data_IF_894006404806
#
_entry.id   IF_894006404806
#
_cell.length_a   1.000
_cell.length_b   1.000
_cell.length_c   1.000
_cell.angle_alpha   90.00
_cell.angle_beta   90.00
_cell.angle_gamma   90.00
#
_symmetry.space_group_name_H-M   'P 1'
#
loop_
_entity.id
_entity.type
_entity.pdbx_description
1 polymer ?
#
# COMPACT_ATOMS: atom_id res chain seq x y z
N UNK A 1 23.87 2.00 13.31
CA UNK A 1 24.04 3.26 13.49
C UNK A 1 21.99 3.45 14.13
N UNK A 2 21.44 3.86 13.26
CA UNK A 2 19.95 4.39 13.17
C UNK A 2 19.25 2.50 14.11
N UNK A 3 19.39 1.47 13.13
CA UNK A 3 18.92 0.45 13.71
C UNK A 3 19.26 -0.26 14.95
N UNK A 4 20.04 0.05 15.34
CA UNK A 4 20.74 -0.48 16.86
C UNK A 4 19.77 0.63 17.97
N UNK A 5 19.49 1.36 17.81
CA UNK A 5 18.10 2.46 18.55
C UNK A 5 16.85 1.47 18.28
N UNK A 6 16.42 0.42 18.21
CA UNK A 6 15.51 -0.73 17.99
C UNK A 6 15.73 -1.47 18.65
N UNK A 7 14.60 -2.24 19.35
CA UNK A 7 14.59 -3.25 20.09
C UNK A 7 15.17 -4.57 19.40
N UNK A 8 15.77 -5.88 19.85
CA UNK A 8 16.12 -6.77 18.31
C UNK A 8 15.31 -7.34 17.89
N UNK A 9 14.12 -7.60 18.39
CA UNK A 9 12.82 -8.32 17.43
C UNK A 9 12.40 -7.35 16.40
N UNK A 10 13.43 -6.57 15.80
CA UNK A 10 12.80 -5.24 14.78
C UNK A 10 13.94 -5.41 14.00
N UNK A 11 13.46 -5.89 12.37
CA UNK A 11 14.38 -6.15 11.59
C UNK A 11 14.00 -4.62 10.36
N UNK A 12 14.75 -3.70 10.04
CA UNK A 12 14.51 -2.79 8.82
C UNK A 12 14.91 -3.27 7.12
N UNK A 13 14.13 -2.97 6.81
CA UNK A 13 14.06 -3.39 5.30
C UNK A 13 14.08 -1.92 4.34
N UNK A 14 13.98 -2.69 2.82
CA UNK A 14 14.23 -1.36 2.43
C UNK A 14 13.09 -1.34 1.30
N UNK A 15 12.79 -0.01 1.16
CA UNK A 15 10.94 0.16 -0.05
C UNK A 15 12.03 0.35 -1.43
N UNK A 16 11.26 -0.57 -2.15
CA UNK A 16 10.57 -1.67 -1.66
C UNK A 16 11.44 -3.11 -0.78
N UNK A 17 10.42 -3.74 -0.58
CA UNK A 17 11.11 -5.13 0.21
C UNK A 17 10.52 -6.37 -0.28
N UNK A 18 11.18 -7.66 -0.62
CA UNK A 18 10.22 -8.69 -1.44
C UNK A 18 10.91 -9.41 0.58
N UNK A 19 9.71 -10.12 1.15
CA UNK A 19 10.13 -11.19 2.69
C UNK A 19 9.74 -12.30 2.60
N UNK A 20 10.01 -13.44 2.86
CA UNK A 20 9.70 -14.79 2.73
C UNK A 20 9.77 -14.94 3.75
N UNK A 21 8.23 -15.59 4.58
CA UNK A 21 7.60 -15.71 5.79
C UNK A 21 6.92 -17.13 5.67
N UNK A 22 7.82 -17.97 5.87
CA UNK A 22 7.64 -19.56 5.99
C UNK A 22 6.85 -19.96 4.94
N UNK A 23 7.63 -20.10 3.38
CA UNK A 23 7.31 -19.93 1.91
C UNK A 23 6.06 -18.82 1.58
N UNK A 24 5.60 -17.85 2.26
CA UNK A 24 4.60 -17.28 1.70
C UNK A 24 5.49 -15.60 1.27
N UNK A 25 5.59 -14.87 0.05
CA UNK A 25 5.95 -14.28 -0.20
C UNK A 25 5.45 -13.26 -0.14
N UNK A 26 5.48 -11.78 0.72
CA UNK A 26 5.16 -10.41 0.68
C UNK A 26 5.98 -9.65 0.26
N UNK A 27 5.33 -8.70 -1.05
CA UNK A 27 5.99 -7.84 -1.56
C UNK A 27 5.45 -6.43 -0.53
N UNK A 28 6.33 -6.10 -0.09
CA UNK A 28 6.03 -4.64 0.40
C UNK A 28 6.73 -2.75 -0.12
N UNK A 29 5.79 -2.30 -0.20
CA UNK A 29 5.28 -0.79 -1.20
C UNK A 29 5.44 0.32 -0.41
N UNK A 30 6.22 1.67 -0.33
CA UNK A 30 4.86 2.73 0.16
C UNK A 30 3.86 2.69 -0.28
N UNK A 31 3.67 2.75 -1.93
CA UNK A 31 2.58 3.18 -2.83
C UNK A 31 2.89 4.71 -3.35
N UNK A 32 4.14 5.20 -3.51
CA UNK A 32 4.53 6.56 -3.95
C UNK A 32 3.89 7.01 -5.61
N UNK A 33 4.17 6.05 -6.41
CA UNK A 33 3.32 5.95 -7.58
C UNK A 33 2.09 5.80 -7.59
N UNK A 34 1.37 5.50 -6.89
CA UNK A 34 0.06 5.79 -7.09
C UNK A 34 -0.57 7.21 -7.71
N UNK A 35 0.38 8.02 -6.85
CA UNK A 35 0.04 9.63 -7.58
C UNK A 35 -0.42 9.63 -8.90
N UNK A 36 0.77 9.27 -9.44
CA UNK A 36 1.11 8.77 -10.92
C UNK A 36 0.26 8.46 -11.64
N UNK A 37 -0.44 6.99 -11.15
CA UNK A 37 -1.35 5.95 -11.43
C UNK A 37 -2.18 6.92 -11.73
N UNK A 38 -2.89 7.36 -10.62
CA UNK A 38 -4.05 8.29 -10.58
C UNK A 38 -4.14 9.38 -11.63
N UNK A 39 -3.00 10.21 -11.77
CA UNK A 39 -3.05 11.18 -12.71
C UNK A 39 -3.05 10.82 -14.47
N UNK A 40 -2.71 9.80 -14.78
CA UNK A 40 -2.84 9.17 -15.68
C UNK A 40 -3.58 8.49 -16.24
N UNK A 41 -4.66 8.11 -15.46
CA UNK A 41 -5.63 7.13 -15.69
C UNK A 41 -7.09 7.78 -14.48
N UNK A 42 -7.69 8.35 -15.89
CA UNK A 42 -9.51 8.80 -15.23
C UNK A 42 -10.37 7.32 -14.23
N UNK A 43 -9.83 6.36 -14.40
CA UNK A 43 -10.68 5.20 -13.99
C UNK A 43 -10.02 4.96 -12.61
N UNK A 44 -8.76 5.76 -12.58
CA UNK A 44 -8.22 5.33 -10.75
C UNK A 44 -8.61 6.31 -10.07
N UNK A 45 -8.19 5.90 -8.59
CA UNK A 45 -8.83 6.53 -7.79
C UNK A 45 -8.34 5.83 -6.41
N UNK A 46 -7.45 6.87 -5.62
CA UNK A 46 -7.41 6.85 -4.43
C UNK A 46 -8.23 6.16 -3.01
N UNK A 47 -9.55 6.16 -3.51
CA UNK A 47 -10.78 5.60 -2.92
C UNK A 47 -10.76 4.15 -3.20
N UNK A 48 -10.18 3.51 -4.39
CA UNK A 48 -10.30 2.38 -4.88
C UNK A 48 -8.42 1.66 -4.99
N UNK A 49 -7.87 1.60 -3.83
CA UNK A 49 -6.18 1.25 -4.08
C UNK A 49 -5.95 0.04 -4.66
N UNK A 50 -6.96 -0.57 -4.39
CA UNK A 50 -6.61 -2.29 -4.89
C UNK A 50 -6.60 -2.01 -6.60
N UNK A 51 -7.50 -1.20 -7.19
CA UNK A 51 -7.73 -1.26 -9.02
C UNK A 51 -5.91 -0.88 -9.02
N UNK A 52 -5.32 0.22 -8.56
CA UNK A 52 -4.18 0.55 -8.72
C UNK A 52 -2.91 -0.33 -8.28
N UNK A 53 -3.34 -0.80 -7.35
CA UNK A 53 -2.22 -2.14 -7.16
C UNK A 53 -1.86 -3.27 -8.46
N UNK A 54 -3.67 -3.28 -8.81
CA UNK A 54 -3.48 -4.19 -9.96
C UNK A 54 -2.59 -3.61 -11.35
N UNK A 55 -3.00 -2.27 -11.62
CA UNK A 55 -1.83 -2.15 -12.89
C UNK A 55 -0.84 -1.82 -12.50
N UNK A 56 -0.22 -1.76 -11.45
CA UNK A 56 1.60 -2.69 -10.90
C UNK A 56 1.45 -3.78 -11.41
N UNK A 57 0.85 -4.12 -10.99
CA UNK A 57 1.30 -5.72 -11.28
C UNK A 57 0.72 -6.09 -12.84
N UNK A 58 -0.15 -6.06 -13.17
CA UNK A 58 0.13 -6.26 -14.68
C UNK A 58 1.19 -5.25 -15.29
N UNK A 59 2.18 -4.19 -14.78
CA UNK A 59 3.10 -4.21 -15.34
C UNK A 59 4.63 -4.76 -15.15
N UNK A 60 4.38 -5.34 -14.32
CA UNK A 60 5.40 -5.58 -12.95
C UNK A 60 6.20 -4.88 -13.07
N UNK A 61 5.95 -3.51 -12.27
CA UNK A 61 6.72 -2.55 -12.07
C UNK A 61 6.01 -1.60 -11.39
N UNK A 62 6.85 -1.24 -9.84
CA UNK A 62 6.04 -0.73 -8.72
C UNK A 62 6.25 1.15 -8.98
N UNK A 63 6.87 1.25 -9.79
CA UNK A 63 6.90 3.32 -10.79
C UNK A 63 7.40 3.36 -12.14
N UNK A 64 6.23 2.53 -12.43
CA UNK A 64 6.70 2.73 -14.15
C UNK A 64 6.41 3.92 -15.00
N UNK A 65 6.13 5.05 -14.25
CA UNK A 65 6.28 6.13 -14.96
C UNK A 65 7.33 7.09 -14.50
N UNK A 66 8.14 7.41 -15.45
CA UNK A 66 9.54 8.25 -15.03
C UNK A 66 8.66 9.89 -15.28
N UNK A 67 9.97 11.23 -15.10
CA UNK A 67 9.55 11.82 -14.86
C UNK A 67 7.92 12.62 -14.23
N UNK A 68 7.43 11.83 -13.46
CA UNK A 68 6.01 12.35 -12.47
C UNK A 68 6.27 12.43 -11.16
N UNK A 69 5.34 12.44 -10.32
CA UNK A 69 5.34 12.96 -9.04
C UNK A 69 6.38 12.08 -7.78
N UNK A 70 6.27 10.86 -8.84
CA UNK A 70 7.55 10.07 -8.06
C UNK A 70 8.84 9.91 -8.79
N UNK A 71 9.66 10.75 -7.81
CA UNK A 71 11.25 10.78 -7.86
C UNK A 71 11.45 9.32 -7.61
N UNK A 72 12.21 8.88 -8.98
CA UNK A 72 13.21 7.88 -9.39
C UNK A 72 14.39 8.21 -9.05
N UNK A 73 15.36 7.40 -8.37
CA UNK A 73 17.20 7.30 -8.22
C UNK A 73 17.62 6.75 -9.31
N UNK A 74 18.51 7.51 -9.58
CA UNK A 74 19.37 7.16 -11.24
C UNK A 74 20.23 6.17 -11.28
N UNK A 75 19.99 4.73 -10.69
CA UNK A 75 20.52 3.55 -10.40
C UNK A 75 21.25 3.02 -11.48
N UNK A 76 21.96 2.16 -11.44
CA UNK A 76 22.31 0.93 -12.38
C UNK A 76 21.43 0.21 -12.73
N UNK A 77 20.87 -0.45 -11.64
CA UNK A 77 19.66 -1.64 -11.99
C UNK A 77 18.63 -1.03 -11.38
N UNK A 78 17.36 -1.34 -12.05
CA UNK A 78 16.26 -0.94 -11.90
C UNK A 78 15.17 -2.18 -10.25
N UNK A 79 15.58 -1.83 -9.46
CA UNK A 79 14.93 -2.09 -7.78
C UNK A 79 13.54 -1.99 -7.99
N UNK A 80 12.43 -1.54 -8.94
CA UNK A 80 11.26 -1.55 -8.83
C UNK A 80 10.46 -2.79 -9.67
N UNK A 81 11.54 -3.31 -10.39
CA UNK A 81 10.93 -4.22 -11.20
C UNK A 81 10.37 -5.42 -10.67
N UNK A 82 9.05 -5.68 -10.40
CA UNK A 82 8.73 -7.10 -9.76
C UNK A 82 8.73 -8.18 -10.60
N UNK A 83 10.21 -9.08 -10.53
CA UNK A 83 10.74 -10.12 -11.05
C UNK A 83 9.95 -11.30 -10.24
N UNK A 84 9.96 -11.32 -9.43
CA UNK A 84 8.69 -12.25 -8.72
C UNK A 84 7.63 -11.99 -8.21
N UNK A 85 6.53 -12.58 -8.72
CA UNK A 85 5.05 -12.26 -8.19
C UNK A 85 5.04 -12.98 -6.60
N UNK A 86 4.77 -11.79 -5.64
CA UNK A 86 4.65 -11.72 -4.45
C UNK A 86 2.61 -13.11 -4.53
N UNK A 87 2.92 -13.50 -3.30
CA UNK A 87 1.69 -13.95 -2.39
C UNK A 87 0.72 -12.72 -2.04
N UNK A 88 1.41 -11.79 -1.46
CA UNK A 88 0.65 -10.79 -0.82
C UNK A 88 1.46 -9.37 -1.66
N UNK A 89 0.64 -8.36 -1.99
CA UNK A 89 0.98 -7.38 -2.06
C UNK A 89 0.06 -6.10 -1.28
N UNK A 90 1.09 -5.35 -0.24
CA UNK A 90 0.99 -4.59 0.27
C UNK A 90 1.72 -3.48 0.19
N UNK A 91 0.35 -1.97 0.65
CA UNK A 91 0.97 -0.64 0.03
C UNK A 91 0.05 -0.08 1.39
N UNK A 92 0.74 1.46 1.26
CA UNK A 92 0.11 2.75 2.02
C UNK A 92 0.15 3.49 1.09
N UNK A 93 0.54 4.74 2.03
CA UNK A 93 0.57 5.91 1.22
C UNK A 93 -0.37 6.99 0.86
N UNK A 94 -1.56 6.48 0.20
CA UNK A 94 -2.68 6.81 0.50
C UNK A 94 -3.86 7.08 1.13
N UNK A 95 -3.52 6.84 2.28
CA UNK A 95 -4.23 6.69 4.05
C UNK A 95 -5.70 6.42 3.39
N UNK A 96 -5.71 5.36 2.61
CA UNK A 96 -7.33 4.46 2.19
C UNK A 96 -7.16 3.16 2.33
N UNK A 97 -8.40 2.82 3.08
CA UNK A 97 -8.39 1.12 3.12
C UNK A 97 -8.65 0.80 2.02
N UNK A 98 -7.91 -0.76 1.77
CA UNK A 98 -8.60 -1.38 0.69
C UNK A 98 -7.83 -3.12 0.68
N UNK A 99 -8.68 -3.75 0.70
CA UNK A 99 -8.15 -5.52 0.17
C UNK A 99 -8.94 -6.09 -0.64
N UNK A 100 -7.98 -6.60 -1.40
CA UNK A 100 -8.72 -7.78 -2.47
C UNK A 100 -8.01 -8.78 -3.18
N UNK A 101 -8.51 -9.71 -4.56
CA UNK A 101 -7.31 -10.76 -4.82
C UNK A 101 -7.24 -10.53 -6.09
N UNK A 102 -6.12 -10.96 -6.67
CA UNK A 102 -5.32 -10.64 -8.01
C UNK A 102 -5.06 -11.44 -9.07
N UNK A 103 -5.94 -12.35 -9.28
CA UNK A 103 -4.49 -13.94 -9.77
C UNK A 103 -4.64 -15.04 -8.86
N UNK A 104 -4.21 -14.95 -7.79
CA UNK A 104 -4.63 -15.36 -6.51
C UNK A 104 -3.50 -14.70 -5.14
N UNK A 105 -3.07 -13.59 -6.00
CA UNK A 105 -2.10 -12.51 -4.96
C UNK A 105 -3.22 -11.59 -4.24
N UNK A 106 -3.10 -11.73 -2.67
CA UNK A 106 -3.70 -11.15 -1.83
C UNK A 106 -3.14 -9.45 -1.92
N UNK A 107 -3.80 -8.25 -2.01
CA UNK A 107 -3.80 -7.10 -2.28
C UNK A 107 -4.51 -6.04 -1.16
N UNK A 108 -3.81 -5.80 -0.42
CA UNK A 108 -4.10 -5.09 0.91
C UNK A 108 -3.70 -3.47 1.37
N UNK A 109 -3.80 -2.48 1.04
CA UNK A 109 -3.62 -1.29 1.54
C UNK A 109 -3.83 -0.42 2.79
N UNK A 110 -2.77 -0.77 3.53
CA UNK A 110 -3.27 -0.90 5.54
C UNK A 110 -3.94 0.48 6.03
N UNK A 111 -4.84 1.23 5.03
CA UNK A 111 -4.63 2.80 5.78
C UNK A 111 -3.88 3.55 6.43
N UNK A 112 -4.48 3.81 7.72
CA UNK A 112 -3.63 4.96 8.54
C UNK A 112 -3.93 5.18 10.05
N UNK A 113 -2.88 5.30 10.45
CA UNK A 113 -3.14 5.91 11.88
C UNK A 113 -3.24 7.76 12.24
N UNK A 114 -3.46 8.78 10.83
CA UNK A 114 -3.16 9.63 11.14
C UNK A 114 -4.74 9.92 10.38
N UNK A 115 -5.48 11.16 11.47
CA UNK A 115 -6.64 11.84 10.94
C UNK A 115 -6.80 12.50 9.64
N UNK A 116 -7.51 13.03 9.46
CA UNK A 116 -8.07 13.58 7.72
C UNK A 116 -7.15 14.81 8.08
N UNK A 117 -6.17 15.68 7.42
CA UNK A 117 -5.35 16.31 7.24
C UNK A 117 -5.99 17.36 5.92
N UNK A 118 -5.68 18.67 6.04
CA UNK A 118 -6.06 20.02 5.14
C UNK A 118 -5.68 19.46 3.36
N UNK A 119 -4.51 18.91 3.98
CA UNK A 119 -3.65 18.84 2.61
C UNK A 119 -4.46 17.49 1.81
N UNK A 120 -4.60 16.45 2.12
CA UNK A 120 -5.61 15.40 1.89
C UNK A 120 -6.97 15.89 0.92
N UNK A 121 -7.73 16.69 2.27
CA UNK A 121 -8.10 17.56 1.83
C UNK A 121 -8.79 18.17 0.73
N UNK A 122 -7.87 18.93 0.28
CA UNK A 122 -7.33 19.60 -0.49
C UNK A 122 -7.21 18.92 -2.03
N UNK A 123 -6.81 17.90 -1.60
CA UNK A 123 -6.33 16.24 -2.97
C UNK A 123 -7.48 15.55 -3.00
N UNK A 124 -8.43 15.79 -2.35
CA UNK A 124 -9.83 14.91 -2.33
C UNK A 124 -9.82 13.21 -2.07
N UNK A 125 -8.78 13.22 -1.17
CA UNK A 125 -8.58 12.09 -0.58
C UNK A 125 -9.29 12.34 0.54
N UNK A 126 -10.10 10.99 0.80
CA UNK A 126 -10.71 10.93 2.17
C UNK A 126 -9.63 9.63 3.15
N UNK A 127 -9.19 9.98 4.14
CA UNK A 127 -9.14 8.71 4.60
C UNK A 127 -9.07 8.21 5.70
N UNK A 128 -8.67 6.90 5.46
CA UNK A 128 -9.74 5.86 6.82
C UNK A 128 -8.62 5.23 7.98
N UNK A 129 -8.75 6.34 8.94
CA UNK A 129 -7.93 6.12 10.28
C UNK A 129 -8.52 4.85 10.57
N UNK A 130 -7.81 3.99 11.77
CA UNK A 130 -7.55 3.46 12.65
C UNK A 130 -8.30 2.05 12.12
N UNK A 131 -7.80 1.27 10.84
CA UNK A 131 -8.13 0.21 10.31
C UNK A 131 -6.86 -0.86 10.17
N UNK A 132 -7.25 -1.81 10.47
CA UNK A 132 -5.97 -2.72 10.58
C UNK A 132 -6.68 -4.61 9.83
N UNK A 133 -6.11 -4.71 9.11
CA UNK A 133 -6.09 -6.17 8.26
C UNK A 133 -5.53 -7.50 9.03
N UNK A 134 -6.04 -8.15 9.67
CA UNK A 134 -5.78 -9.35 9.53
C UNK A 134 -5.87 -10.74 8.62
N UNK A 135 -4.66 -10.59 7.91
CA UNK A 135 -4.98 -12.02 7.14
C UNK A 135 -4.50 -13.86 7.51
N UNK A 136 -5.14 -14.19 6.87
CA UNK A 136 -4.92 -15.73 7.32
C UNK A 136 -4.67 -16.02 5.89
N UNK A 137 -3.37 -16.93 5.97
CA UNK A 137 -3.11 -17.78 4.39
C UNK A 137 -4.20 -18.98 4.34
N UNK A 138 -4.39 -19.11 3.40
CA UNK A 138 -6.02 -19.78 2.84
C UNK A 138 -7.44 -18.95 2.40
N UNK A 139 -6.77 -17.38 2.61
CA UNK A 139 -7.72 -16.33 2.01
C UNK A 139 -9.05 -15.63 3.01
N UNK A 140 -8.90 -15.90 3.69
CA UNK A 140 -9.89 -15.28 5.35
C UNK A 140 -8.86 -13.98 5.63
N UNK A 141 -9.88 -13.23 5.58
CA UNK A 141 -9.21 -11.93 5.85
C UNK A 141 -10.25 -10.86 6.76
N UNK A 142 -9.98 -9.97 7.90
CA UNK A 142 -10.36 -10.05 8.43
C UNK A 142 -10.29 -8.42 9.01
N UNK A 143 -11.32 -7.18 8.99
CA UNK A 143 -10.76 -5.84 9.30
C UNK A 143 -11.44 -5.28 10.75
N UNK A 144 -10.01 -5.55 11.32
CA UNK A 144 -10.68 -4.95 12.94
C UNK A 144 -10.54 -3.02 12.57
N UNK A 145 -11.58 -2.47 13.24
CA UNK A 145 -11.75 -0.92 13.51
C UNK A 145 -11.30 -0.42 14.89
N UNK A 146 -10.41 0.52 14.94
CA UNK A 146 -10.04 1.50 16.41
C UNK A 146 -10.07 2.48 16.34
N UNK A 147 -10.83 3.32 15.13
CA UNK A 147 -11.54 4.21 14.73
C UNK A 147 -12.51 4.63 14.10
N UNK A 148 -14.24 5.30 15.06
CA UNK A 148 -15.14 5.30 14.27
C UNK A 148 -15.04 7.25 14.22
N UNK A 149 -15.82 7.43 13.10
CA UNK A 149 -15.55 9.00 12.67
C UNK A 149 -17.15 9.42 13.67
N UNK A 150 -16.61 10.83 14.30
CA UNK A 150 -18.24 11.08 14.79
C UNK A 150 -19.24 11.60 14.47
N UNK A 151 -19.62 11.32 12.75
CA UNK A 151 -20.43 11.07 12.05
C UNK A 151 -21.25 9.61 12.08
N UNK A 152 -19.98 8.41 12.21
CA UNK A 152 -20.31 7.18 12.37
C UNK A 152 -21.68 6.93 13.50
N UNK A 153 -21.83 7.50 14.23
CA UNK A 153 -22.57 7.73 15.79
C UNK A 153 -23.84 7.83 15.34
N UNK A 154 -24.42 9.31 14.58
CA UNK A 154 -25.60 9.40 14.61
C UNK A 154 -26.45 8.76 13.54
N UNK A 155 -26.11 7.62 12.93
CA UNK A 155 -26.95 6.15 12.02
C UNK A 155 -27.59 4.99 12.99
N UNK A 156 -26.70 4.74 14.37
CA UNK A 156 -26.88 3.75 14.94
C UNK A 156 -27.94 3.64 16.07
#
# INVERSE_FOLDING_TARGET
>A
EFADLFPKNVMHVGNPAMLDIEGVKLLIYHGKSFDDLVFLKSRLSYARPCEIMVELLKRRHLAPKYGGFTSIAPEREDLLVIDELPDIFHTGHIHTYGTSFYKGIFLVNSSTWMAQSDYQTKRGIKAIPGNVCVYKPGGETHRLRFYRDHEDISMA
#
